data_IF_469772569734
#
_entry.id   IF_469772569734
#
_cell.length_a   1.000
_cell.length_b   1.000
_cell.length_c   1.000
_cell.angle_alpha   90.00
_cell.angle_beta   90.00
_cell.angle_gamma   90.00
#
_symmetry.space_group_name_H-M   'P 1'
#
loop_
_entity.id
_entity.type
_entity.pdbx_description
1 polymer ?
#
# COMPACT_ATOMS: atom_id res chain seq x y z
N UNK A 1 13.93 -0.55 24.84
CA UNK A 1 14.16 -0.23 23.34
C UNK A 1 15.05 1.13 23.33
N UNK A 2 16.49 1.47 23.24
CA UNK A 2 17.02 2.60 22.91
C UNK A 2 16.53 3.86 21.66
N UNK A 3 15.97 4.24 22.44
CA UNK A 3 15.04 4.75 20.90
C UNK A 3 16.55 5.63 20.32
N UNK A 4 17.13 5.52 19.09
CA UNK A 4 18.02 5.65 18.07
C UNK A 4 17.18 6.75 17.59
N UNK A 5 18.02 7.68 17.24
CA UNK A 5 17.48 8.80 16.44
C UNK A 5 17.26 8.33 14.91
N UNK A 6 16.55 8.94 14.81
CA UNK A 6 15.89 8.90 12.61
C UNK A 6 17.92 9.05 11.76
N UNK A 7 18.20 10.19 12.52
CA UNK A 7 19.07 10.39 11.59
C UNK A 7 20.28 8.72 12.44
N UNK A 8 20.71 8.90 13.40
CA UNK A 8 21.54 7.54 13.26
C UNK A 8 20.78 6.22 13.11
N UNK A 9 19.32 6.12 12.80
CA UNK A 9 18.90 4.69 12.47
C UNK A 9 19.14 4.89 10.76
N UNK A 10 19.20 5.64 10.37
CA UNK A 10 19.06 6.72 8.59
C UNK A 10 20.78 5.50 8.34
N UNK A 11 22.00 6.19 9.32
CA UNK A 11 23.06 6.25 9.01
C UNK A 11 22.96 4.32 9.10
N UNK A 12 22.61 3.89 9.99
CA UNK A 12 23.05 2.66 10.51
C UNK A 12 22.89 1.34 9.44
N UNK A 13 21.27 1.86 9.16
CA UNK A 13 20.93 0.86 8.12
C UNK A 13 20.34 1.66 6.47
N UNK A 14 20.41 2.93 5.97
CA UNK A 14 20.17 3.28 5.12
C UNK A 14 19.05 3.09 4.08
N UNK A 15 17.95 2.85 4.66
CA UNK A 15 16.87 2.24 4.24
C UNK A 15 15.74 3.68 4.86
N UNK A 16 15.96 4.66 4.98
CA UNK A 16 14.92 5.82 5.17
C UNK A 16 15.70 6.75 4.09
N UNK A 17 14.06 7.46 3.43
CA UNK A 17 13.98 8.26 2.54
C UNK A 17 13.03 9.58 3.33
N UNK A 18 13.70 10.83 3.23
CA UNK A 18 13.30 11.74 4.44
C UNK A 18 12.70 12.84 3.13
N UNK A 19 12.12 13.69 3.73
CA UNK A 19 11.56 14.70 2.82
C UNK A 19 11.03 15.73 3.80
N UNK A 20 11.24 17.26 3.50
CA UNK A 20 10.83 18.39 4.63
C UNK A 20 9.39 18.69 4.37
N UNK A 21 8.47 17.86 5.07
CA UNK A 21 7.07 18.38 5.03
C UNK A 21 6.39 17.87 6.72
N UNK A 22 5.42 18.51 7.01
CA UNK A 22 5.15 17.66 8.18
C UNK A 22 4.37 16.37 8.07
N UNK A 23 4.76 15.26 9.02
CA UNK A 23 4.07 13.86 8.56
C UNK A 23 2.69 13.58 9.21
N UNK A 24 1.84 14.06 8.64
CA UNK A 24 0.48 14.02 9.15
C UNK A 24 -0.59 12.88 8.74
N UNK A 25 -1.24 12.49 9.19
CA UNK A 25 -2.98 11.73 8.54
C UNK A 25 -3.20 12.72 6.50
N UNK A 26 -3.29 14.24 7.17
CA UNK A 26 -3.89 14.36 5.93
C UNK A 26 -2.99 15.17 4.97
N UNK A 27 -1.33 14.76 5.38
CA UNK A 27 -0.45 15.12 4.65
C UNK A 27 0.30 13.58 4.27
N UNK A 28 -1.00 12.55 4.41
CA UNK A 28 0.12 10.94 3.35
C UNK A 28 0.34 11.26 2.04
N UNK A 29 -0.63 12.27 1.53
CA UNK A 29 -0.69 12.15 0.07
C UNK A 29 0.52 12.96 -0.68
N UNK A 30 1.10 13.82 0.36
CA UNK A 30 2.35 13.90 -0.06
C UNK A 30 3.40 12.87 0.24
N UNK A 31 3.48 12.39 1.26
CA UNK A 31 4.22 10.82 1.89
C UNK A 31 4.22 10.28 0.23
N UNK A 32 3.24 9.63 -0.32
CA UNK A 32 2.91 9.03 -1.47
C UNK A 32 3.32 9.51 -2.87
N UNK A 33 3.28 10.65 -3.39
CA UNK A 33 3.54 11.40 -4.32
C UNK A 33 5.18 11.48 -4.22
N UNK A 34 5.55 12.40 -3.01
CA UNK A 34 6.92 11.60 -2.91
C UNK A 34 7.78 10.11 -3.09
N UNK A 35 6.80 8.99 -2.61
CA UNK A 35 7.53 7.94 -2.68
C UNK A 35 7.99 7.12 -4.23
N UNK A 36 6.34 7.61 -5.34
CA UNK A 36 6.12 8.16 -6.10
C UNK A 36 7.28 8.71 -6.93
N UNK A 37 7.51 9.72 -7.13
CA UNK A 37 8.71 10.59 -7.55
C UNK A 37 9.86 9.86 -6.88
N UNK A 38 10.30 8.96 -6.11
CA UNK A 38 11.75 8.86 -5.37
C UNK A 38 11.52 7.62 -6.26
N UNK A 39 10.54 6.16 -6.65
CA UNK A 39 10.83 5.26 -7.15
C UNK A 39 11.10 5.59 -8.53
N UNK A 40 10.51 6.34 -9.25
CA UNK A 40 10.67 7.08 -10.64
C UNK A 40 12.07 7.77 -11.12
N UNK A 41 12.71 8.28 -9.75
CA UNK A 41 14.00 9.33 -9.92
C UNK A 41 14.87 8.47 -9.68
N UNK A 42 15.29 7.02 -8.54
CA UNK A 42 15.88 6.51 -8.34
C UNK A 42 16.09 4.98 -8.46
N UNK A 43 14.73 4.51 -8.96
CA UNK A 43 14.65 3.21 -9.52
C UNK A 43 13.53 3.02 -10.59
N UNK A 44 13.91 3.81 -11.77
CA UNK A 44 13.23 3.74 -12.79
C UNK A 44 13.34 1.94 -13.34
N UNK A 45 13.97 0.90 -12.95
CA UNK A 45 14.04 -0.35 -13.45
C UNK A 45 13.37 -0.79 -12.83
N UNK A 46 12.70 -0.70 -11.41
CA UNK A 46 11.77 -1.59 -10.81
C UNK A 46 10.46 -1.81 -11.34
N UNK A 47 10.52 -3.40 -11.99
CA UNK A 47 9.35 -4.19 -12.07
C UNK A 47 7.82 -3.90 -11.47
N UNK A 48 8.10 -3.71 -10.54
CA UNK A 48 7.04 -3.75 -9.28
C UNK A 48 7.29 -2.46 -8.36
N UNK A 49 6.32 -1.94 -8.24
CA UNK A 49 6.39 -1.19 -6.28
C UNK A 49 5.17 -1.61 -5.71
N UNK A 50 5.44 -1.59 -4.77
CA UNK A 50 4.54 -2.01 -3.36
C UNK A 50 4.65 -0.91 -2.42
N UNK A 51 3.27 0.10 -1.92
CA UNK A 51 2.87 0.50 -0.72
C UNK A 51 2.48 -0.36 -0.07
N UNK A 52 2.38 -0.26 1.34
CA UNK A 52 1.97 -0.55 2.62
C UNK A 52 2.62 -0.01 3.87
N UNK A 53 1.47 0.05 4.79
CA UNK A 53 1.69 1.06 6.17
C UNK A 53 2.42 0.04 6.93
N UNK A 54 2.99 0.22 8.07
CA UNK A 54 3.41 -0.04 9.05
C UNK A 54 2.84 -1.27 9.70
N UNK A 55 1.99 -1.24 10.24
CA UNK A 55 0.99 -2.06 10.66
C UNK A 55 0.29 -3.25 9.82
N UNK A 56 1.32 -3.69 8.84
CA UNK A 56 0.63 -4.35 7.72
C UNK A 56 1.70 -5.46 8.14
N UNK A 57 1.23 -7.13 8.26
CA UNK A 57 2.03 -8.07 7.96
C UNK A 57 1.71 -8.49 6.61
N UNK A 58 3.06 -8.34 5.50
CA UNK A 58 3.15 -9.11 4.50
C UNK A 58 3.78 -10.24 4.25
N UNK A 59 3.61 -11.69 3.60
CA UNK A 59 4.27 -12.76 3.67
C UNK A 59 4.85 -12.39 1.98
N UNK A 60 6.51 -11.84 2.39
CA UNK A 60 7.06 -11.52 1.23
C UNK A 60 6.99 -12.80 0.17
N UNK A 61 6.99 -14.02 0.38
CA UNK A 61 7.32 -15.10 -0.37
C UNK A 61 6.56 -15.23 -1.24
N UNK A 62 4.84 -15.35 -0.50
CA UNK A 62 3.76 -15.46 -1.58
C UNK A 62 3.83 -13.99 -2.64
N UNK A 63 3.57 -12.60 -1.51
CA UNK A 63 3.68 -11.71 -3.08
C UNK A 63 4.90 -11.78 -3.80
N UNK A 64 6.06 -12.53 -3.95
CA UNK A 64 7.06 -12.66 -4.88
C UNK A 64 6.48 -13.85 -5.87
N UNK A 65 5.58 -14.97 -5.18
CA UNK A 65 5.86 -15.75 -5.95
C UNK A 65 4.22 -14.96 -7.21
N UNK A 66 3.59 -14.35 -6.21
CA UNK A 66 2.35 -14.17 -6.83
C UNK A 66 2.76 -12.62 -8.17
N UNK A 67 3.91 -11.88 -7.73
CA UNK A 67 4.09 -11.40 -8.73
C UNK A 67 5.01 -11.95 -10.38
N UNK A 68 5.53 -12.69 -9.78
CA UNK A 68 6.34 -13.93 -10.99
C UNK A 68 5.56 -14.44 -11.99
N UNK A 69 3.96 -14.66 -11.72
CA UNK A 69 2.43 -14.77 -12.33
C UNK A 69 2.37 -14.09 -13.37
N UNK A 70 2.50 -12.50 -12.70
CA UNK A 70 2.15 -11.71 -13.85
C UNK A 70 3.12 -11.11 -14.61
N UNK A 71 2.72 -11.14 -16.11
CA UNK A 71 2.71 -10.34 -17.26
C UNK A 71 3.38 -9.45 -17.18
N UNK A 72 4.48 -9.17 -17.16
CA UNK A 72 5.34 -7.44 -17.49
C UNK A 72 4.68 -6.60 -18.85
N UNK A 73 4.17 -7.03 -19.56
CA UNK A 73 3.35 -5.77 -20.27
C UNK A 73 2.16 -5.78 -19.92
N UNK A 74 1.73 -5.89 -18.74
CA UNK A 74 0.21 -5.76 -18.27
C UNK A 74 -0.09 -4.40 -17.46
N UNK A 75 -0.89 -3.45 -17.53
CA UNK A 75 -0.72 -2.26 -16.72
C UNK A 75 -1.24 -2.55 -14.99
N UNK A 76 -0.33 -3.27 -14.29
CA UNK A 76 -0.90 -3.98 -13.35
C UNK A 76 -1.08 -2.69 -12.17
N UNK A 77 -2.60 -2.97 -11.43
CA UNK A 77 -2.70 -2.36 -10.15
C UNK A 77 -3.57 -3.25 -9.27
N UNK A 78 -3.32 -3.53 -8.16
CA UNK A 78 -4.35 -4.81 -7.15
C UNK A 78 -3.39 -4.59 -5.80
N UNK A 79 -4.28 -4.95 -5.10
CA UNK A 79 -4.69 -5.08 -3.41
C UNK A 79 -6.26 -5.18 -2.95
N UNK A 80 -6.43 -4.75 -1.87
CA UNK A 80 -7.76 -5.06 -1.67
C UNK A 80 -8.87 -3.92 -2.28
N UNK A 81 -9.64 -4.38 -2.98
CA UNK A 81 -10.45 -2.92 -3.71
C UNK A 81 -11.24 -2.29 -3.00
N UNK A 82 -11.56 -1.34 -3.03
CA UNK A 82 -13.07 -0.66 -2.77
C UNK A 82 -13.44 0.32 -3.83
N UNK A 83 -14.89 -0.23 -4.07
CA UNK A 83 -15.73 -0.15 -5.35
C UNK A 83 -16.60 0.63 -4.99
N UNK A 84 -17.64 1.75 -5.10
CA UNK A 84 -18.58 2.92 -5.27
C UNK A 84 -18.72 3.19 -3.70
N UNK A 85 -17.02 3.15 -3.72
CA UNK A 85 -17.04 4.05 -1.66
C UNK A 85 -17.51 5.39 -2.13
N UNK A 86 -18.20 5.94 -0.93
CA UNK A 86 -18.86 7.12 -0.87
C UNK A 86 -17.53 8.30 -0.25
N UNK A 87 -17.48 9.28 -0.84
CA UNK A 87 -16.64 10.59 0.06
C UNK A 87 -17.67 11.03 0.93
N UNK A 88 -17.20 9.91 2.31
CA UNK A 88 -17.98 10.89 3.80
C UNK A 88 -18.23 12.19 3.77
N UNK A 89 -19.19 12.49 4.14
CA UNK A 89 -19.36 14.37 4.83
C UNK A 89 -20.14 14.29 6.21
N UNK A 90 -20.19 13.17 6.83
CA UNK A 90 -20.66 12.84 7.95
C UNK A 90 -19.91 13.68 9.29
N UNK A 91 -19.87 13.27 10.89
CA UNK A 91 -19.41 13.89 11.60
C UNK A 91 -18.13 13.17 12.47
N UNK A 92 -17.93 12.15 11.93
CA UNK A 92 -16.74 11.09 11.70
C UNK A 92 -15.56 11.63 11.02
N UNK A 93 -14.67 12.60 11.77
CA UNK A 93 -13.46 13.83 11.39
C UNK A 93 -12.27 13.41 10.41
N UNK A 94 -12.17 12.01 10.85
CA UNK A 94 -11.06 10.78 10.38
C UNK A 94 -11.46 10.63 8.94
N UNK A 95 -12.43 10.79 8.77
CA UNK A 95 -12.94 10.12 6.89
C UNK A 95 -13.85 10.71 6.45
N UNK A 96 -14.40 12.34 6.58
CA UNK A 96 -14.84 13.36 6.38
C UNK A 96 -13.57 14.04 5.41
N UNK A 97 -14.73 14.52 4.19
CA UNK A 97 -13.97 15.18 3.09
C UNK A 97 -14.78 16.41 2.99
N UNK A 98 -14.03 17.35 2.47
CA UNK A 98 -15.16 18.34 1.84
C UNK A 98 -15.14 18.36 0.66
N UNK A 99 -16.40 19.22 -0.24
CA UNK A 99 -16.73 19.23 -1.68
C UNK A 99 -15.76 20.44 -2.34
N UNK A 100 -15.06 21.06 -1.36
CA UNK A 100 -14.15 22.34 -2.10
C UNK A 100 -12.81 21.27 -2.33
N UNK A 101 -12.51 20.06 -0.98
CA UNK A 101 -11.14 19.17 -1.45
C UNK A 101 -11.85 18.19 -2.63
N UNK A 102 -12.72 17.34 -2.63
CA UNK A 102 -13.33 16.35 -3.69
C UNK A 102 -15.01 16.62 -4.28
N UNK A 103 -15.34 17.48 -5.35
CA UNK A 103 -16.64 17.64 -5.05
C UNK A 103 -17.82 16.63 -5.84
N UNK A 104 -17.14 15.62 -6.20
CA UNK A 104 -17.67 14.22 -6.38
C UNK A 104 -18.58 13.41 -5.33
N UNK A 105 -19.43 12.27 -5.24
CA UNK A 105 -20.21 11.42 -4.07
C UNK A 105 -19.16 10.68 -4.23
N UNK A 106 -18.87 10.05 -4.77
CA UNK A 106 -18.23 9.20 -5.01
C UNK A 106 -16.92 8.61 -5.44
N UNK A 107 -15.96 8.10 -5.04
CA UNK A 107 -14.10 8.02 -5.57
C UNK A 107 -14.15 6.93 -6.34
N UNK A 108 -13.69 6.86 -7.65
CA UNK A 108 -13.54 5.77 -8.78
C UNK A 108 -12.66 4.62 -7.84
N UNK A 109 -12.94 4.10 -8.57
CA UNK A 109 -11.81 2.58 -7.89
C UNK A 109 -10.76 2.39 -7.71
N UNK A 110 -10.80 2.17 -6.57
CA UNK A 110 -9.14 2.31 -5.68
C UNK A 110 -8.76 1.17 -4.72
N UNK A 111 -7.22 1.07 -4.49
CA UNK A 111 -7.16 -0.35 -3.67
C UNK A 111 -6.92 0.76 -1.90
N UNK A 112 -7.19 -0.37 -1.37
CA UNK A 112 -7.00 0.11 0.26
C UNK A 112 -5.37 0.50 0.55
N UNK A 113 -5.40 1.41 1.18
CA UNK A 113 -4.45 2.11 1.73
C UNK A 113 -3.25 1.02 2.56
N UNK A 114 -3.46 0.13 3.10
CA UNK A 114 -3.09 -1.20 3.49
C UNK A 114 -1.92 -1.96 2.85
N UNK A 115 -2.37 -1.50 1.30
CA UNK A 115 -1.18 -2.31 0.87
C UNK A 115 -1.98 -2.50 -1.12
N UNK A 116 -0.88 -2.05 -1.69
CA UNK A 116 -1.05 -1.99 -3.38
C UNK A 116 -0.07 -1.85 -3.58
N UNK A 117 -0.12 -2.81 -5.09
CA UNK A 117 0.82 -3.61 -5.68
C UNK A 117 0.32 -2.58 -7.26
N UNK A 118 1.51 -1.81 -7.77
CA UNK A 118 1.57 -1.54 -9.05
C UNK A 118 2.87 -1.90 -10.55
N UNK A 119 2.70 -1.99 -11.37
CA UNK A 119 3.30 -2.14 -12.11
C UNK A 119 4.64 -0.84 -12.54
N UNK A 120 6.11 -1.02 -12.11
CA UNK A 120 6.57 -0.24 -12.56
C UNK A 120 6.47 1.16 -13.66
N UNK A 121 6.44 0.73 -14.71
CA UNK A 121 6.01 1.98 -15.95
C UNK A 121 4.73 2.69 -15.55
N UNK A 122 3.78 1.38 -14.80
CA UNK A 122 2.49 2.44 -14.38
C UNK A 122 3.16 3.22 -13.50
N UNK A 123 3.72 3.28 -12.46
CA UNK A 123 3.74 3.83 -11.28
C UNK A 123 4.63 4.69 -12.11
N UNK A 124 5.50 5.02 -12.56
CA UNK A 124 6.14 5.89 -13.64
C UNK A 124 5.10 7.25 -14.23
N UNK A 125 4.29 6.60 -14.69
CA UNK A 125 3.29 7.39 -15.38
C UNK A 125 1.85 7.76 -14.79
N UNK A 126 1.76 7.14 -13.55
CA UNK A 126 1.12 7.56 -12.70
C UNK A 126 1.29 8.75 -11.85
N UNK A 127 2.78 8.92 -11.76
CA UNK A 127 3.26 10.20 -11.09
C UNK A 127 3.98 11.29 -11.99
N UNK A 128 3.67 11.02 -13.36
CA UNK A 128 3.76 12.15 -13.97
C UNK A 128 2.46 12.75 -14.13
N UNK A 129 1.37 11.65 -14.02
CA UNK A 129 -0.22 12.24 -13.91
C UNK A 129 -0.39 13.38 -12.27
N UNK A 130 0.14 13.41 -11.47
CA UNK A 130 0.12 13.50 -9.91
C UNK A 130 0.11 15.07 -10.06
N UNK A 131 1.31 15.40 -11.05
CA UNK A 131 1.74 16.82 -11.00
C UNK A 131 0.34 17.95 -11.29
N UNK A 132 -0.24 17.26 -12.18
CA UNK A 132 -1.71 18.03 -12.94
C UNK A 132 -3.23 17.34 -12.11
N UNK A 133 -3.19 16.79 -10.66
CA UNK A 133 -4.16 16.46 -10.15
C UNK A 133 -3.91 17.33 -8.56
N UNK A 134 -4.80 17.68 -8.43
CA UNK A 134 -4.70 18.06 -7.29
C UNK A 134 -5.02 17.30 -5.66
N UNK A 135 -3.99 17.46 -4.84
CA UNK A 135 -3.93 16.20 -4.27
C UNK A 135 -5.16 16.18 -3.05
N UNK A 136 -5.69 15.02 -2.79
CA UNK A 136 -6.98 15.02 -1.57
C UNK A 136 -6.09 14.62 -0.40
N UNK A 137 -6.31 14.30 0.95
CA UNK A 137 -6.26 13.93 1.82
C UNK A 137 -5.71 12.43 2.22
N UNK A 138 -6.69 11.43 1.42
CA UNK A 138 -6.67 9.91 1.52
C UNK A 138 -5.70 9.99 0.15
N UNK A 139 -4.85 9.62 0.30
CA UNK A 139 -3.37 8.96 -0.44
C UNK A 139 -3.74 7.82 -1.57
N UNK A 140 -4.77 6.87 -1.18
CA UNK A 140 -5.02 5.54 -1.75
C UNK A 140 -6.66 5.73 -2.72
N UNK A 141 -7.61 6.60 -2.70
CA UNK A 141 -8.02 6.94 -3.26
C UNK A 141 -7.45 8.45 -4.21
N UNK A 142 -6.40 9.30 -4.00
CA UNK A 142 -5.67 9.90 -5.01
C UNK A 142 -5.10 8.93 -5.93
N UNK A 143 -4.14 8.53 -5.22
CA UNK A 143 -3.80 6.78 -6.27
C UNK A 143 -4.93 6.66 -7.37
N UNK A 144 -5.80 5.92 -6.55
CA UNK A 144 -7.02 5.56 -7.82
C UNK A 144 -7.49 6.94 -8.28
N UNK A 145 -7.84 7.79 -8.45
CA UNK A 145 -7.83 8.59 -9.18
C UNK A 145 -7.28 8.91 -10.14
N UNK A 146 -5.65 8.72 -9.65
CA UNK A 146 -4.95 9.05 -10.76
C UNK A 146 -4.83 7.93 -11.82
N UNK A 147 -5.39 6.74 -11.33
CA UNK A 147 -5.15 5.35 -12.02
C UNK A 147 -6.53 5.49 -12.96
N UNK A 148 -7.22 5.69 -12.70
CA UNK A 148 -8.43 5.77 -13.34
C UNK A 148 -8.78 7.09 -14.18
N UNK A 149 -8.06 8.11 -14.18
CA UNK A 149 -7.87 9.04 -15.43
C UNK A 149 -6.75 8.12 -16.67
N UNK A 150 -5.83 7.58 -16.26
CA UNK A 150 -5.04 6.96 -17.11
C UNK A 150 -5.82 5.48 -17.76
N UNK A 151 -7.07 5.22 -17.09
CA UNK A 151 -7.89 4.43 -17.75
C UNK A 151 -7.43 2.67 -17.60
N UNK A 152 -6.68 2.75 -16.03
CA UNK A 152 -6.21 1.29 -15.78
C UNK A 152 -7.06 0.91 -14.14
N UNK A 153 -8.00 -0.44 -14.80
CA UNK A 153 -8.74 -0.94 -13.98
C UNK A 153 -7.83 -1.73 -12.90
N UNK A 154 -8.27 -1.66 -11.74
CA UNK A 154 -8.02 -2.75 -10.32
C UNK A 154 -8.23 -4.37 -11.39
N UNK A 155 -6.65 -4.93 -11.31
CA UNK A 155 -7.31 -6.10 -11.27
C UNK A 155 -7.48 -6.84 -10.14
N UNK A 156 -8.49 -7.56 -10.20
CA UNK A 156 -9.17 -8.12 -8.55
C UNK A 156 -7.87 -9.19 -7.83
N UNK A 157 -7.82 -9.44 -6.91
CA UNK A 157 -6.96 -10.43 -6.38
C UNK A 157 -7.95 -11.35 -6.19
N UNK A 158 -6.75 -12.81 -5.75
CA UNK A 158 -7.65 -14.16 -5.60
C UNK A 158 -8.40 -13.75 -4.36
N UNK A 159 -9.08 -14.58 -4.09
CA UNK A 159 -10.17 -14.52 -2.41
C UNK A 159 -8.77 -15.06 -1.66
N UNK A 160 -9.14 -14.24 -0.56
CA UNK A 160 -8.28 -14.15 0.61
C UNK A 160 -6.85 -13.89 0.84
N UNK A 161 -5.87 -13.71 -0.51
CA UNK A 161 -4.75 -12.96 -0.55
C UNK A 161 -4.81 -11.91 0.51
N UNK A 162 -5.55 -10.51 0.58
CA UNK A 162 -5.71 -9.84 1.03
C UNK A 162 -6.88 -9.29 2.05
N UNK A 163 -6.37 -9.18 3.40
CA UNK A 163 -7.21 -8.97 4.44
C UNK A 163 -7.20 -7.77 5.07
N UNK A 164 -8.04 -6.67 4.68
CA UNK A 164 -8.64 -5.20 5.49
C UNK A 164 -8.72 -5.17 7.05
N UNK A 165 -9.06 -5.77 7.56
CA UNK A 165 -8.89 -6.23 8.93
C UNK A 165 -7.73 -7.31 9.47
N UNK A 166 -7.54 -7.02 10.69
CA UNK A 166 -6.90 -8.18 11.59
C UNK A 166 -7.64 -9.43 11.87
N UNK A 167 -6.88 -10.72 11.25
CA UNK A 167 -7.27 -12.13 11.11
C UNK A 167 -6.44 -12.53 12.80
N UNK A 168 -6.96 -13.49 13.24
CA UNK A 168 -6.62 -14.45 13.81
C UNK A 168 -5.28 -15.25 13.28
N UNK A 169 -3.91 -14.97 13.79
CA UNK A 169 -3.32 -15.82 13.90
C UNK A 169 -3.62 -17.23 13.63
N UNK A 170 -3.18 -18.08 12.27
CA UNK A 170 -3.06 -19.17 11.99
C UNK A 170 -2.19 -19.31 11.00
N UNK A 171 -1.69 -20.65 10.97
CA UNK A 171 0.23 -20.72 10.03
C UNK A 171 -0.34 -20.67 8.75
N UNK A 172 -1.69 -21.60 8.65
CA UNK A 172 -1.87 -21.94 7.46
C UNK A 172 -2.73 -21.35 6.99
N UNK A 173 -3.48 -20.46 6.96
CA UNK A 173 -3.64 -18.70 6.52
C UNK A 173 -3.13 -17.89 6.43
N UNK A 174 -1.75 -18.13 7.09
CA UNK A 174 -0.85 -16.48 7.28
C UNK A 174 0.53 -17.10 5.64
N UNK A 175 0.26 -18.62 5.90
CA UNK A 175 1.12 -19.27 4.83
C UNK A 175 0.05 -19.26 3.11
N UNK A 176 -0.69 -18.81 3.15
CA UNK A 176 -1.38 -18.60 1.94
C UNK A 176 -1.58 -17.16 1.53
N UNK A 177 -1.95 -16.53 2.57
CA UNK A 177 -2.06 -15.00 2.17
C UNK A 177 -0.76 -14.13 1.65
N UNK A 178 -1.05 -13.02 1.30
CA UNK A 178 -0.55 -11.76 0.80
C UNK A 178 -0.07 -10.74 2.22
N UNK A 179 -1.14 -9.91 2.35
CA UNK A 179 -1.50 -9.35 3.28
C UNK A 179 -2.28 -9.02 4.06
N UNK A 180 -2.30 -9.07 5.72
CA UNK A 180 -3.13 -8.54 6.31
C UNK A 180 -2.87 -7.37 7.35
N UNK A 181 -4.04 -6.16 7.39
CA UNK A 181 -3.90 -4.86 8.56
C UNK A 181 -4.26 -5.14 9.92
N UNK A 182 -3.67 -4.18 10.57
CA UNK A 182 -3.58 -4.52 11.95
C UNK A 182 -2.82 -5.39 12.77
N UNK A 183 -2.03 -5.36 12.47
CA UNK A 183 -0.60 -6.20 12.91
C UNK A 183 0.57 -5.71 13.82
N UNK A 184 0.67 -5.60 14.94
CA UNK A 184 1.59 -4.77 15.76
C UNK A 184 2.80 -5.37 15.30
N UNK A 185 4.29 -4.44 15.35
CA UNK A 185 5.15 -4.64 15.45
C UNK A 185 5.84 -5.66 16.15
N UNK A 186 5.48 -6.03 17.24
CA UNK A 186 6.05 -7.53 17.92
C UNK A 186 5.10 -9.02 17.18
N UNK A 187 4.09 -8.59 16.71
CA UNK A 187 3.44 -9.70 16.12
C UNK A 187 3.94 -9.54 15.13
N UNK A 188 4.54 -8.69 14.01
CA UNK A 188 4.86 -9.22 12.59
C UNK A 188 6.51 -10.29 13.08
N UNK A 189 6.94 -9.75 14.04
CA UNK A 189 8.43 -10.09 14.20
C UNK A 189 7.84 -11.69 14.78
N UNK A 190 6.85 -11.84 15.60
CA UNK A 190 6.85 -13.64 16.20
C UNK A 190 5.92 -14.45 15.00
N UNK A 191 5.24 -13.75 14.03
CA UNK A 191 4.47 -14.65 13.20
C UNK A 191 5.54 -14.83 12.07
N UNK A 192 6.30 -13.75 11.74
CA UNK A 192 7.37 -14.28 10.87
C UNK A 192 8.76 -15.88 11.37
N UNK A 193 8.39 -15.58 12.87
CA UNK A 193 9.44 -16.46 13.51
C UNK A 193 8.31 -18.02 13.32
N UNK A 194 7.34 -17.99 14.31
CA UNK A 194 6.21 -18.89 13.98
C UNK A 194 6.38 -19.95 12.54
N UNK A 195 6.01 -18.34 11.36
CA UNK A 195 5.90 -19.02 10.51
C UNK A 195 7.38 -19.71 9.44
N UNK A 196 8.52 -19.49 10.22
CA UNK A 196 9.92 -20.04 9.48
C UNK A 196 10.33 -21.28 10.59
N UNK A 197 9.85 -21.47 11.83
CA UNK A 197 10.53 -22.48 12.27
C UNK A 197 9.32 -23.68 12.05
N UNK A 198 7.85 -23.44 12.02
CA UNK A 198 7.14 -25.17 12.01
C UNK A 198 7.33 -25.63 10.82
N UNK A 199 7.71 -25.92 10.29
CA UNK A 199 8.15 -26.83 9.09
C UNK A 199 6.86 -27.94 9.24
N UNK A 200 6.95 -28.35 10.52
CA UNK A 200 6.26 -29.61 10.23
C UNK A 200 4.83 -29.50 10.47
N UNK A 201 4.20 -28.39 10.39
CA UNK A 201 2.84 -27.78 10.75
C UNK A 201 1.88 -28.18 9.10
N UNK A 202 1.28 -29.75 8.66
CA UNK A 202 0.89 -29.83 6.92
C UNK A 202 -0.37 -29.32 7.25
N UNK A 203 -0.32 -28.07 6.26
CA UNK A 203 -1.80 -27.09 6.37
C UNK A 203 -3.07 -28.40 5.29
N UNK A 204 -3.84 -28.06 5.46
CA UNK A 204 -5.43 -29.12 4.60
C UNK A 204 -5.15 -28.26 2.87
#
# INVERSE_FOLDING_TARGET
MIAVSCEDESILYGDIIRQDFMDTYDNLTLKTIMAFRWVTEFCPNAKFLMKTDVDVFINTGNLVKFLLKLNSSENIFTGYPFINNSAYRGFYKKTYISYDEYPFKLFPPYCSGMGYILDGKLAQRTYQLMSHIKPIKFEDAYVGICLNILKVNIRMPEEEQFFLYKINFDICKYRQLIAVHGITSSEIIKFWQDLSSNTSVTCP
#
